data_IF_928859096680
#
_entry.id   IF_928859096680
#
_cell.length_a   1.000
_cell.length_b   1.000
_cell.length_c   1.000
_cell.angle_alpha   90.00
_cell.angle_beta   90.00
_cell.angle_gamma   90.00
#
_symmetry.space_group_name_H-M   'P 1'
#
loop_
_entity.id
_entity.type
_entity.pdbx_description
1 polymer ?
#
# COMPACT_ATOMS: atom_id res chain seq x y z
N UNK A 1 38.48 -6.98 5.62
CA UNK A 1 37.11 -6.72 6.26
C UNK A 1 36.33 -5.64 5.50
N UNK A 2 35.60 -6.64 4.38
CA UNK A 2 34.53 -5.65 3.68
C UNK A 2 33.51 -6.26 3.19
N UNK A 3 33.75 -8.24 3.85
CA UNK A 3 32.10 -8.56 3.58
C UNK A 3 30.90 -8.32 5.17
N UNK A 4 31.49 -7.35 5.80
CA UNK A 4 30.57 -6.84 6.38
C UNK A 4 29.62 -5.53 5.69
N UNK A 5 30.14 -4.65 4.99
CA UNK A 5 29.77 -3.33 4.50
C UNK A 5 28.46 -4.22 3.14
N UNK A 6 29.46 -5.33 2.50
CA UNK A 6 28.11 -6.33 1.33
C UNK A 6 27.02 -6.76 2.48
N UNK A 7 27.01 -7.47 3.02
CA UNK A 7 25.81 -8.29 3.80
C UNK A 7 25.28 -7.50 4.22
N UNK A 8 25.95 -5.79 5.05
CA UNK A 8 24.61 -4.95 5.62
C UNK A 8 23.90 -3.93 4.09
N UNK A 9 25.17 -4.20 3.25
CA UNK A 9 23.62 -3.75 2.07
C UNK A 9 22.80 -4.45 1.34
N UNK A 10 22.85 -6.01 1.36
CA UNK A 10 22.07 -6.58 0.51
C UNK A 10 20.95 -6.73 2.08
N UNK A 11 21.10 -6.77 3.13
CA UNK A 11 19.71 -6.70 4.02
C UNK A 11 19.05 -5.65 4.16
N UNK A 12 19.41 -4.44 4.07
CA UNK A 12 18.56 -3.17 3.46
C UNK A 12 18.13 -3.10 2.46
N UNK A 13 19.11 -3.80 1.21
CA UNK A 13 18.18 -3.92 0.17
C UNK A 13 16.96 -4.60 -0.33
N UNK A 14 17.08 -6.26 0.60
CA UNK A 14 16.27 -7.22 0.97
C UNK A 14 14.86 -6.14 1.55
N UNK A 15 15.14 -5.52 2.75
CA UNK A 15 14.33 -4.80 3.45
C UNK A 15 13.09 -3.78 2.83
N UNK A 16 13.90 -3.22 1.69
CA UNK A 16 13.32 -2.06 0.85
C UNK A 16 12.09 -2.93 -0.04
N UNK A 17 12.97 -3.89 -0.75
CA UNK A 17 12.66 -4.15 -1.80
C UNK A 17 10.61 -5.21 -1.20
N UNK A 18 11.17 -5.46 0.11
CA UNK A 18 9.90 -6.60 0.49
C UNK A 18 9.20 -4.80 1.02
N UNK A 19 8.97 -4.17 1.35
CA UNK A 19 8.05 -3.10 1.40
C UNK A 19 7.88 -2.20 0.26
N UNK A 20 8.63 -2.43 -0.82
CA UNK A 20 7.99 -1.86 -2.18
C UNK A 20 7.09 -2.96 -2.53
N UNK A 21 7.12 -4.14 -2.52
CA UNK A 21 6.21 -4.95 -3.15
C UNK A 21 4.81 -5.02 -2.03
N UNK A 22 5.22 -5.00 -0.86
CA UNK A 22 3.68 -4.55 0.45
C UNK A 22 3.28 -3.23 -0.23
N UNK A 23 3.96 -2.23 -0.27
CA UNK A 23 3.08 -1.40 -0.64
C UNK A 23 2.11 -1.26 -2.13
N UNK A 24 2.97 -2.12 -3.10
CA UNK A 24 2.17 -2.22 -4.20
C UNK A 24 1.24 -3.44 -4.38
N UNK A 25 1.01 -4.38 -3.54
CA UNK A 25 -0.24 -4.55 -3.05
C UNK A 25 -0.88 -3.90 -2.22
N UNK A 26 -1.19 -3.18 -1.43
CA UNK A 26 -1.90 -2.20 -0.76
C UNK A 26 -2.40 -1.85 -1.39
N UNK A 27 -1.52 -0.96 -2.81
CA UNK A 27 -2.22 -0.09 -3.79
C UNK A 27 -3.47 -1.24 -4.87
N UNK A 28 -2.91 -2.00 -4.83
CA UNK A 28 -3.50 -3.05 -5.86
C UNK A 28 -4.84 -3.36 -5.04
N UNK A 29 -5.18 -3.92 -3.96
CA UNK A 29 -5.99 -4.02 -2.77
C UNK A 29 -6.67 -2.73 -2.87
N UNK A 30 -6.17 -1.60 -2.38
CA UNK A 30 -7.28 0.05 -3.12
C UNK A 30 -7.62 -0.64 -4.44
N UNK A 31 -7.23 -0.14 -5.24
CA UNK A 31 -7.79 -0.16 -6.86
C UNK A 31 -8.54 -1.07 -7.05
N UNK A 32 -8.60 -2.43 -6.70
CA UNK A 32 -9.60 -3.28 -6.54
C UNK A 32 -10.81 -3.02 -5.76
N UNK A 33 -10.83 -2.57 -4.64
CA UNK A 33 -11.96 -2.22 -3.81
C UNK A 33 -12.44 -0.92 -4.37
N UNK A 34 -12.07 0.48 -4.48
CA UNK A 34 -12.18 1.18 -5.87
C UNK A 34 -13.17 0.95 -7.22
N UNK A 35 -12.54 0.10 -7.54
CA UNK A 35 -13.03 -0.58 -9.27
C UNK A 35 -14.16 -1.54 -8.79
N UNK A 36 -14.14 -2.42 -7.74
CA UNK A 36 -15.45 -3.05 -7.46
C UNK A 36 -16.77 -2.53 -6.31
N UNK A 37 -16.57 -1.18 -6.10
CA UNK A 37 -16.93 -0.19 -5.51
C UNK A 37 -17.75 -0.57 -3.85
N UNK A 38 -16.45 -1.57 -3.56
CA UNK A 38 -16.59 -2.22 -1.75
C UNK A 38 -15.52 -0.59 -1.18
N UNK A 39 -16.30 -0.75 -0.20
CA UNK A 39 -16.34 0.45 0.72
C UNK A 39 -14.91 -0.19 1.75
N UNK A 40 -14.56 -0.95 1.53
CA UNK A 40 -14.23 -1.99 2.88
C UNK A 40 -13.59 -3.59 1.99
N UNK A 41 -12.31 -3.80 1.68
CA UNK A 41 -11.57 -4.88 1.41
C UNK A 41 -10.32 -5.38 2.29
N UNK A 42 -10.54 -6.83 2.28
CA UNK A 42 -9.38 -7.58 2.86
C UNK A 42 -8.86 -8.61 2.30
N UNK A 43 -7.46 -8.37 1.98
CA UNK A 43 -7.01 -9.26 0.94
C UNK A 43 -5.79 -9.82 1.62
N UNK A 44 -5.46 -10.83 1.34
CA UNK A 44 -3.59 -11.56 1.65
C UNK A 44 -3.09 -10.56 3.17
N UNK A 45 -4.15 -9.78 4.16
CA UNK A 45 -3.62 -9.71 5.28
C UNK A 45 -3.44 -8.33 4.95
N UNK A 46 -4.15 -7.04 3.98
CA UNK A 46 -4.28 -5.89 3.61
C UNK A 46 -5.48 -6.04 3.98
N UNK A 47 -6.19 -4.92 5.00
CA UNK A 47 -7.21 -4.25 5.05
C UNK A 47 -7.03 -2.89 4.73
N UNK A 48 -8.13 -2.31 3.37
CA UNK A 48 -8.32 -1.29 2.84
C UNK A 48 -10.07 -0.58 2.87
N UNK A 49 -9.75 0.79 3.93
CA UNK A 49 -11.21 1.46 3.87
C UNK A 49 -11.24 2.65 2.98
N UNK A 50 -12.44 2.18 2.06
CA UNK A 50 -12.43 3.25 1.18
C UNK A 50 -13.83 4.10 1.59
N UNK A 51 -13.48 5.58 1.88
CA UNK A 51 -14.11 6.70 1.75
C UNK A 51 -14.60 7.39 0.40
N UNK A 52 -15.64 7.54 0.21
CA UNK A 52 -16.57 8.16 -0.97
C UNK A 52 -16.92 9.64 -0.07
N UNK A 53 -16.38 10.72 -0.37
CA UNK A 53 -16.41 12.02 -0.01
C UNK A 53 -16.82 13.05 -1.05
N UNK A 54 -17.59 13.52 -1.63
CA UNK A 54 -17.74 14.99 -2.40
C UNK A 54 -17.09 14.86 -3.61
N UNK A 55 -17.34 13.34 -4.11
CA UNK A 55 -16.96 12.98 -5.36
C UNK A 55 -15.39 12.94 -5.09
N UNK A 56 -14.50 12.90 -4.29
CA UNK A 56 -13.16 12.02 -4.17
C UNK A 56 -13.04 10.96 -3.45
N UNK A 57 -11.94 10.10 -3.49
CA UNK A 57 -11.94 8.64 -2.68
C UNK A 57 -10.94 9.12 -2.34
N UNK A 58 -10.93 8.61 -0.71
CA UNK A 58 -10.31 8.43 0.20
C UNK A 58 -9.79 6.86 0.32
N UNK A 59 -8.31 6.54 0.48
CA UNK A 59 -8.34 5.27 0.82
C UNK A 59 -7.34 5.07 2.01
N UNK A 60 -7.50 4.67 3.35
CA UNK A 60 -6.94 4.24 4.71
C UNK A 60 -6.49 2.58 4.70
N UNK A 61 -5.19 2.72 5.05
CA UNK A 61 -4.50 1.19 5.87
C UNK A 61 -4.36 1.33 6.90
N UNK A 62 -5.46 0.78 7.98
CA UNK A 62 -4.99 1.00 9.39
C UNK A 62 -4.90 2.57 10.16
N UNK A 63 -5.73 3.12 9.61
CA UNK A 63 -6.45 4.77 9.97
C UNK A 63 -5.11 5.78 9.45
N UNK A 64 -3.58 5.55 8.45
CA UNK A 64 -3.14 6.13 7.62
C UNK A 64 -3.32 5.70 6.38
N UNK A 65 -3.53 7.03 5.56
CA UNK A 65 -4.38 7.49 4.52
C UNK A 65 -3.20 7.37 3.03
N UNK A 66 -3.02 6.24 2.31
CA UNK A 66 -2.32 6.01 0.98
C UNK A 66 -2.31 6.25 -0.19
N UNK A 67 -4.07 6.45 -0.21
CA UNK A 67 -4.11 7.00 -1.52
C UNK A 67 -5.38 7.93 -1.66
N UNK A 68 -5.46 8.92 -2.55
CA UNK A 68 -6.44 9.94 -2.39
C UNK A 68 -6.55 10.69 -4.12
N UNK A 69 -8.12 10.14 -4.46
CA UNK A 69 -8.35 10.32 -5.75
C UNK A 69 -9.40 11.69 -5.76
N UNK A 70 -8.70 12.84 -6.18
CA UNK A 70 -10.00 13.74 -6.32
C UNK A 70 -10.22 13.60 -8.24
N UNK A 71 -11.18 14.33 -8.53
CA UNK A 71 -12.06 14.26 -9.45
C UNK A 71 -11.97 15.83 -9.77
N UNK A 72 -10.98 15.89 -10.80
CA UNK A 72 -10.86 17.64 -11.42
C UNK A 72 -12.12 17.40 -12.41
#
# INVERSE_FOLDING_TARGET
MITSIVLGEIDKNRQFMQESLRQQEVLNVATMAVQTGQNHLKMNGIEVEIIKKDGEVYVYEAKTEILHVKKD
#
